data_IF_116985085036
#
_entry.id   IF_116985085036
#
_cell.length_a   1.000
_cell.length_b   1.000
_cell.length_c   1.000
_cell.angle_alpha   90.00
_cell.angle_beta   90.00
_cell.angle_gamma   90.00
#
_symmetry.space_group_name_H-M   'P 1'
#
loop_
_entity.id
_entity.type
_entity.pdbx_description
1 polymer ?
#
# COMPACT_ATOMS: atom_id res chain seq x y z
N UNK A 1 -15.43 5.83 7.99
CA UNK A 1 -14.56 5.46 6.57
C UNK A 1 -13.87 6.15 5.78
N UNK A 2 -12.86 6.78 5.90
CA UNK A 2 -12.13 7.74 5.31
C UNK A 2 -10.84 6.89 4.57
N UNK A 3 -10.37 7.85 3.63
CA UNK A 3 -9.98 6.97 2.25
C UNK A 3 -8.42 7.82 2.25
N UNK A 4 -6.91 7.64 2.35
CA UNK A 4 -5.69 8.30 2.54
C UNK A 4 -4.79 7.58 1.30
N UNK A 5 -4.04 8.82 1.26
CA UNK A 5 -3.27 8.31 -0.06
C UNK A 5 -1.74 8.16 0.62
N UNK A 6 -0.99 7.28 0.18
CA UNK A 6 0.38 7.23 0.43
C UNK A 6 1.36 6.89 -1.08
N UNK A 7 2.18 8.02 -1.33
CA UNK A 7 2.87 7.83 -2.21
C UNK A 7 4.09 7.57 -1.98
N UNK A 8 5.05 6.02 -2.22
CA UNK A 8 6.14 5.29 -2.44
C UNK A 8 6.87 4.94 -3.44
N UNK A 9 6.83 6.14 -4.38
CA UNK A 9 6.82 5.50 -5.88
C UNK A 9 9.01 5.80 -6.07
N UNK A 10 9.32 6.92 -5.15
CA UNK A 10 10.78 7.48 -4.81
C UNK A 10 11.45 6.81 -3.86
N UNK A 11 10.46 5.64 -3.06
CA UNK A 11 11.37 4.74 -2.08
C UNK A 11 11.75 3.56 -2.46
N UNK A 12 12.82 3.24 -1.85
CA UNK A 12 13.70 1.88 -2.01
C UNK A 12 13.60 1.35 -0.70
N UNK A 13 13.59 -0.07 -1.10
CA UNK A 13 13.24 -1.17 0.36
C UNK A 13 13.88 -1.08 0.99
N UNK A 14 14.04 -0.87 2.54
CA UNK A 14 12.66 -1.33 2.61
C UNK A 14 11.95 -0.55 3.03
N UNK A 15 12.24 0.75 2.77
CA UNK A 15 11.01 1.79 3.02
C UNK A 15 10.10 1.66 2.51
N UNK A 16 9.82 1.31 1.51
CA UNK A 16 8.13 1.35 0.46
C UNK A 16 7.40 0.33 1.70
N UNK A 17 7.55 -1.03 2.25
CA UNK A 17 6.75 -1.70 3.56
C UNK A 17 6.90 -1.07 4.54
N UNK A 18 7.71 -0.05 5.21
CA UNK A 18 7.78 0.14 6.45
C UNK A 18 7.09 1.47 6.11
N UNK A 19 6.94 2.40 4.82
CA UNK A 19 5.89 3.96 4.98
C UNK A 19 4.45 3.43 5.31
N UNK A 20 4.16 1.96 4.48
CA UNK A 20 2.69 1.18 4.31
C UNK A 20 2.41 1.05 5.43
N UNK A 21 3.05 0.52 6.34
CA UNK A 21 2.74 -0.33 7.66
C UNK A 21 2.24 0.86 8.64
N UNK A 22 3.91 1.81 8.78
CA UNK A 22 3.17 3.10 9.69
C UNK A 22 1.94 3.91 9.33
N UNK A 23 1.81 3.99 8.13
CA UNK A 23 0.57 4.25 7.72
C UNK A 23 -0.93 3.52 8.56
N UNK A 24 -0.78 2.00 7.77
CA UNK A 24 -1.65 1.80 8.68
C UNK A 24 -2.35 2.17 9.84
N UNK A 25 -0.72 1.64 10.53
CA UNK A 25 -0.75 1.68 12.27
C UNK A 25 -1.95 3.05 12.79
N UNK A 26 -1.38 4.23 11.52
CA UNK A 26 -2.47 5.72 12.15
C UNK A 26 -4.05 5.26 11.94
N UNK A 27 -4.09 4.92 11.11
CA UNK A 27 -5.49 4.62 10.29
C UNK A 27 -6.87 3.40 11.17
N UNK A 28 -7.95 4.12 11.30
CA UNK A 28 -9.18 3.70 11.81
C UNK A 28 -9.28 1.98 10.83
N UNK A 29 -9.75 1.09 12.01
CA UNK A 29 -10.06 -0.32 11.28
C UNK A 29 -11.44 0.30 10.19
N UNK A 30 -10.92 -0.71 8.88
CA UNK A 30 -12.07 0.09 7.95
C UNK A 30 -11.68 1.01 6.45
N UNK A 31 -10.98 1.81 7.77
CA UNK A 31 -10.36 2.67 6.44
C UNK A 31 -9.25 2.42 5.43
N UNK A 32 -9.33 2.73 4.13
CA UNK A 32 -8.38 2.41 2.75
C UNK A 32 -7.16 3.22 2.94
N UNK A 33 -6.09 2.94 2.00
CA UNK A 33 -4.73 3.54 1.60
C UNK A 33 -4.94 3.08 0.28
N UNK A 34 -4.63 3.97 -0.23
CA UNK A 34 -4.40 3.99 -1.51
C UNK A 34 -3.13 4.50 -1.63
N UNK A 35 -1.96 3.30 -1.88
CA UNK A 35 -0.66 3.34 -1.99
C UNK A 35 -0.11 3.25 -3.97
N UNK A 36 0.65 4.37 -4.07
CA UNK A 36 1.68 4.29 -5.25
C UNK A 36 2.81 3.73 -5.20
N UNK A 37 2.98 2.87 -5.37
CA UNK A 37 4.33 2.78 -6.12
C UNK A 37 5.05 2.24 -6.94
N UNK A 38 6.19 2.26 -7.74
CA UNK A 38 7.19 2.11 -9.16
C UNK A 38 8.03 0.77 -8.97
N UNK A 39 8.08 0.33 -9.82
CA UNK A 39 9.18 -1.01 -10.15
C UNK A 39 8.22 -2.35 -9.25
N UNK A 40 8.67 -3.48 -10.07
CA UNK A 40 7.89 -4.69 -9.67
C UNK A 40 8.18 -5.14 -8.57
N UNK A 41 9.69 -4.49 -7.60
CA UNK A 41 9.68 -5.32 -6.71
C UNK A 41 8.80 -4.89 -5.58
N UNK A 42 8.48 -3.96 -5.58
CA UNK A 42 7.35 -3.39 -4.52
C UNK A 42 6.04 -3.53 -5.01
N UNK A 43 5.56 -4.00 -5.95
CA UNK A 43 4.46 -4.25 -6.61
C UNK A 43 4.17 -5.82 -6.00
N UNK A 44 5.28 -6.34 -6.05
CA UNK A 44 5.21 -7.90 -5.16
C UNK A 44 5.33 -8.01 -4.03
N UNK A 45 6.39 -7.75 -3.44
CA UNK A 45 6.24 -7.51 -1.98
C UNK A 45 5.32 -7.06 -0.65
N UNK A 46 5.24 -5.29 -1.39
CA UNK A 46 4.34 -4.39 -0.05
C UNK A 46 2.99 -4.88 -0.37
N UNK A 47 1.94 -5.70 -1.29
CA UNK A 47 0.67 -6.76 -1.19
C UNK A 47 0.82 -7.81 -0.53
N UNK A 48 1.69 -8.26 -0.76
CA UNK A 48 2.04 -9.73 0.17
C UNK A 48 2.58 -9.20 1.72
N UNK A 49 3.27 -8.52 1.96
CA UNK A 49 3.85 -8.22 3.61
C UNK A 49 2.24 -7.60 3.91
N UNK A 50 1.71 -7.29 3.39
CA UNK A 50 0.12 -6.36 4.00
C UNK A 50 -0.51 -7.22 4.26
N UNK A 51 -0.98 -8.97 3.24
CA UNK A 51 -1.75 -9.84 3.02
C UNK A 51 -1.27 -10.63 4.73
N UNK A 52 -0.16 -10.28 4.77
CA UNK A 52 1.01 -11.32 5.68
C UNK A 52 0.49 -10.44 7.11
N UNK A 53 0.66 -9.20 7.27
CA UNK A 53 0.21 -8.67 8.32
C UNK A 53 -1.34 -8.52 8.42
N UNK A 54 -2.05 -9.72 8.16
CA UNK A 54 -3.83 -9.50 8.01
C UNK A 54 -4.70 -8.43 7.60
N UNK A 55 -3.99 -7.55 6.73
CA UNK A 55 -4.03 -6.31 5.83
C UNK A 55 -5.32 -7.22 4.35
N UNK A 56 -6.30 -6.15 4.05
CA UNK A 56 -6.87 -6.89 2.92
C UNK A 56 -6.77 -5.76 1.71
N UNK A 57 -5.77 -6.47 0.68
CA UNK A 57 -6.36 -5.50 -0.60
C UNK A 57 -6.84 -5.62 -1.45
N UNK A 58 -7.82 -4.73 -1.66
CA UNK A 58 -9.26 -4.30 -2.27
C UNK A 58 -8.86 -5.08 -4.25
N UNK A 59 -7.55 -3.99 -4.51
CA UNK A 59 -7.48 -3.40 -5.65
C UNK A 59 -5.77 -3.34 -6.31
N UNK A 60 -5.71 -3.52 -7.40
CA UNK A 60 -4.21 -3.04 -7.99
C UNK A 60 -4.90 -2.56 -9.37
N UNK A 61 -3.84 -1.48 -9.63
CA UNK A 61 -4.18 -0.80 -10.66
C UNK A 61 -3.18 -0.17 -10.95
N UNK A 62 -2.91 -0.78 -12.43
CA UNK A 62 -1.81 0.18 -13.32
C UNK A 62 -2.01 1.41 -14.30
N UNK A 63 -1.34 2.61 -13.48
CA UNK A 63 -1.43 3.73 -14.21
C UNK A 63 -0.28 4.20 -15.49
N UNK A 64 -0.55 5.25 -16.02
CA UNK A 64 -0.12 4.94 -17.50
C UNK A 64 1.13 5.95 -17.56
N UNK A 65 1.58 6.05 -16.15
CA UNK A 65 2.84 6.40 -15.65
C UNK A 65 4.31 5.87 -15.48
N UNK A 66 3.38 4.25 -15.66
CA UNK A 66 4.48 3.50 -14.93
C UNK A 66 4.49 2.99 -13.36
N UNK A 67 3.70 3.79 -13.19
CA UNK A 67 3.03 3.39 -11.08
C UNK A 67 1.82 2.15 -10.99
N UNK A 68 2.01 1.89 -10.24
CA UNK A 68 0.78 0.99 -9.64
C UNK A 68 0.24 1.41 -8.55
N UNK A 69 -1.31 2.03 -8.88
CA UNK A 69 -1.81 2.42 -7.46
C UNK A 69 -2.49 1.12 -6.36
N UNK A 70 -2.16 0.44 -5.31
CA UNK A 70 -2.68 -0.23 -4.49
C UNK A 70 -3.39 -0.02 -3.65
N UNK A 71 -4.89 -0.69 -3.49
CA UNK A 71 -5.67 -0.10 -2.86
C UNK A 71 -6.14 -0.96 -1.29
N UNK A 72 -5.95 -0.96 -0.57
CA UNK A 72 -5.53 -1.84 0.86
C UNK A 72 -6.77 -1.51 2.17
N UNK A 73 -7.52 -1.93 2.48
CA UNK A 73 -8.14 -1.80 3.41
C UNK A 73 -7.80 -2.22 4.75
N UNK A 74 -7.86 -1.10 5.99
CA UNK A 74 -7.39 -1.88 7.22
C UNK A 74 -8.31 -2.88 7.96
N UNK A 75 -7.37 -3.74 8.28
CA UNK A 75 -8.99 -4.78 8.75
C UNK A 75 -8.10 -5.10 10.41
N UNK A 76 -7.15 -4.84 10.68
CA UNK A 76 -6.79 -4.87 12.38
C UNK A 76 -5.97 -3.80 12.32
#
# INVERSE_FOLDING_TARGET
MAEYSLDITGLVCPMTFVKAKLKLEQMAVGDLLVIRLRGAEPAENVPRSLRDHGQSVLAMRPAADGTIELVVRKER
#
